data_IF_420284046052
#
_entry.id   IF_420284046052
#
_cell.length_a   1.000
_cell.length_b   1.000
_cell.length_c   1.000
_cell.angle_alpha   90.00
_cell.angle_beta   90.00
_cell.angle_gamma   90.00
#
_symmetry.space_group_name_H-M   'P 1'
#
loop_
_entity.id
_entity.type
_entity.pdbx_description
1 polymer ?
#
# COMPACT_ATOMS: atom_id res chain seq x y z
N UNK A 1 -13.94 -15.08 -17.99
CA UNK A 1 -12.95 -15.14 -17.21
C UNK A 1 -11.80 -13.50 -16.59
N UNK A 2 -11.58 -13.91 -15.38
CA UNK A 2 -11.30 -12.74 -14.97
C UNK A 2 -9.56 -12.70 -14.53
N UNK A 3 -9.37 -11.56 -15.62
CA UNK A 3 -7.63 -12.30 -15.66
C UNK A 3 -6.84 -11.08 -14.47
N UNK A 4 -5.83 -11.94 -13.82
CA UNK A 4 -5.58 -11.10 -12.37
C UNK A 4 -4.20 -11.32 -13.02
N UNK A 5 -3.59 -10.22 -12.17
CA UNK A 5 -1.95 -10.31 -11.88
C UNK A 5 -1.43 -10.32 -10.73
N UNK A 6 -0.33 -10.85 -10.45
CA UNK A 6 -0.17 -11.13 -8.86
C UNK A 6 1.50 -10.30 -8.61
N UNK A 7 1.27 -9.16 -7.92
CA UNK A 7 2.66 -8.19 -7.58
C UNK A 7 3.16 -8.78 -6.21
N UNK A 8 4.20 -9.28 -5.62
CA UNK A 8 4.73 -9.72 -4.65
C UNK A 8 6.29 -9.74 -4.45
N UNK A 9 7.33 -10.05 -3.42
CA UNK A 9 8.32 -9.88 -3.72
C UNK A 9 8.92 -11.42 -3.30
N UNK A 10 7.93 -11.88 -2.45
CA UNK A 10 7.71 -13.53 -2.04
C UNK A 10 7.91 -14.32 -2.62
N UNK A 11 8.60 -15.03 -3.65
CA UNK A 11 8.36 -16.13 -4.87
C UNK A 11 7.49 -17.22 -4.75
N UNK A 12 7.94 -17.83 -3.07
CA UNK A 12 6.92 -18.70 -2.91
C UNK A 12 5.25 -18.38 -2.63
N UNK A 13 5.66 -17.50 -1.71
CA UNK A 13 4.27 -16.81 -1.41
C UNK A 13 3.25 -16.57 -3.02
N UNK A 14 3.84 -16.21 -4.09
CA UNK A 14 3.35 -15.37 -5.49
C UNK A 14 3.17 -16.61 -6.02
N UNK A 15 3.98 -17.64 -6.02
CA UNK A 15 3.42 -19.10 -6.91
C UNK A 15 2.46 -19.80 -5.74
N UNK A 16 2.57 -19.75 -4.66
CA UNK A 16 1.61 -20.44 -4.18
C UNK A 16 -0.03 -20.47 -4.10
N UNK A 17 -0.15 -18.46 -4.27
CA UNK A 17 -1.05 -17.90 -4.47
C UNK A 17 -1.74 -18.16 -6.18
N UNK A 18 -0.58 -18.14 -6.81
CA UNK A 18 -1.25 -18.48 -8.23
C UNK A 18 -1.67 -19.98 -8.20
N UNK A 19 -0.99 -20.73 -8.05
CA UNK A 19 -1.42 -22.18 -8.08
C UNK A 19 -2.91 -22.46 -7.07
N UNK A 20 -3.07 -22.01 -6.05
CA UNK A 20 -4.60 -21.62 -5.64
C UNK A 20 -5.28 -21.46 -6.09
N UNK A 21 -5.54 -19.82 -6.65
CA UNK A 21 -6.27 -19.15 -7.45
C UNK A 21 -6.80 -19.62 -8.97
N UNK A 22 -5.27 -20.22 -9.70
CA UNK A 22 -5.64 -20.87 -10.71
C UNK A 22 -6.38 -21.97 -11.03
N UNK A 23 -6.91 -22.41 -9.45
CA UNK A 23 -7.77 -23.88 -9.40
C UNK A 23 -9.19 -23.65 -9.91
N UNK A 24 -9.64 -21.70 -9.68
CA UNK A 24 -10.77 -21.19 -9.49
C UNK A 24 -11.44 -21.14 -11.08
N UNK A 25 -12.18 -21.52 -11.38
CA UNK A 25 -12.82 -22.13 -13.08
C UNK A 25 -12.73 -20.83 -13.94
N UNK A 26 -12.97 -19.68 -12.84
CA UNK A 26 -13.19 -18.19 -13.58
C UNK A 26 -12.29 -17.12 -13.24
N UNK A 27 -11.20 -17.72 -13.12
CA UNK A 27 -9.84 -16.52 -12.46
C UNK A 27 -8.89 -17.29 -13.60
N UNK A 28 -8.00 -16.24 -14.25
CA UNK A 28 -6.81 -16.64 -15.04
C UNK A 28 -5.45 -15.69 -14.28
N UNK A 29 -4.53 -16.60 -14.02
CA UNK A 29 -3.39 -15.67 -13.80
C UNK A 29 -2.68 -15.16 -14.63
N UNK A 30 -2.76 -14.03 -15.57
CA UNK A 30 -2.15 -13.88 -16.68
C UNK A 30 -0.34 -13.58 -16.70
N UNK A 31 -0.11 -12.80 -15.30
CA UNK A 31 0.83 -12.49 -14.87
C UNK A 31 1.38 -12.63 -13.57
N UNK A 32 2.92 -12.52 -13.04
CA UNK A 32 3.17 -12.47 -11.86
C UNK A 32 4.66 -11.45 -12.15
N UNK A 33 5.16 -11.11 -11.27
CA UNK A 33 5.98 -9.78 -11.23
C UNK A 33 6.29 -9.75 -9.66
N UNK A 34 7.91 -9.54 -8.96
CA UNK A 34 8.17 -9.73 -8.04
C UNK A 34 8.74 -7.94 -7.17
N UNK A 35 8.76 -6.87 -8.06
CA UNK A 35 9.11 -5.45 -8.06
C UNK A 35 7.69 -4.48 -8.56
N UNK A 36 7.43 -3.46 -7.60
CA UNK A 36 6.61 -2.39 -7.74
C UNK A 36 7.05 -1.75 -9.79
N UNK A 37 8.45 -1.40 -9.66
CA UNK A 37 8.75 -0.75 -11.14
C UNK A 37 7.74 -1.97 -12.08
N UNK A 38 7.99 -3.34 -12.08
CA UNK A 38 7.94 -4.13 -13.14
C UNK A 38 5.79 -4.19 -13.72
N UNK A 39 5.05 -3.43 -12.46
CA UNK A 39 3.58 -4.00 -12.18
C UNK A 39 3.23 -3.60 -13.51
N UNK A 40 3.44 -1.34 -13.70
CA UNK A 40 2.62 -0.94 -15.35
C UNK A 40 3.22 -1.99 -16.51
N UNK A 41 4.93 -1.44 -16.67
CA UNK A 41 4.57 -2.58 -17.90
C UNK A 41 3.67 -3.71 -18.16
N UNK A 42 4.17 -4.60 -17.13
CA UNK A 42 3.16 -6.13 -17.12
C UNK A 42 1.68 -6.00 -17.15
N UNK A 43 1.01 -4.59 -16.99
CA UNK A 43 -0.17 -4.18 -16.90
C UNK A 43 -0.56 -4.17 -18.44
N UNK A 44 0.45 -3.33 -18.93
CA UNK A 44 0.59 -2.65 -20.49
C UNK A 44 0.56 -3.86 -21.43
N UNK A 45 1.26 -4.36 -20.77
CA UNK A 45 1.84 -6.06 -21.79
C UNK A 45 0.10 -7.36 -21.69
N UNK A 46 0.18 -7.57 -20.97
CA UNK A 46 -0.93 -8.92 -20.08
C UNK A 46 -2.98 -8.14 -19.92
N UNK A 47 -2.23 -7.20 -19.93
CA UNK A 47 -3.96 -6.35 -19.43
C UNK A 47 -4.99 -7.06 -18.58
N UNK A 48 -4.30 -6.97 -17.14
CA UNK A 48 -4.98 -7.92 -16.34
C UNK A 48 -6.32 -7.47 -16.16
N UNK A 49 -7.38 -7.60 -15.28
CA UNK A 49 -8.82 -6.74 -14.86
C UNK A 49 -8.31 -6.55 -13.63
N UNK A 50 -8.07 -7.49 -12.60
CA UNK A 50 -7.38 -7.20 -11.15
C UNK A 50 -6.12 -7.14 -11.18
N UNK A 51 -5.14 -6.50 -10.31
CA UNK A 51 -3.85 -6.49 -9.99
C UNK A 51 -3.46 -6.89 -8.32
N UNK A 52 -3.24 -7.91 -7.85
CA UNK A 52 -3.45 -7.59 -6.01
C UNK A 52 -1.45 -7.38 -6.07
N UNK A 53 -1.15 -6.82 -5.00
CA UNK A 53 -0.64 -5.80 -4.85
C UNK A 53 0.02 -6.35 -3.74
N UNK A 54 1.02 -6.48 -3.20
CA UNK A 54 1.75 -6.99 -1.73
C UNK A 54 2.57 -5.35 -1.35
N UNK A 55 2.07 -5.25 -0.45
CA UNK A 55 2.36 -3.51 0.40
C UNK A 55 4.21 -3.24 0.25
N UNK A 56 4.96 -4.60 0.77
CA UNK A 56 6.24 -4.25 0.88
C UNK A 56 7.07 -5.03 -0.37
N UNK A 57 7.33 -4.14 -1.29
CA UNK A 57 7.87 -4.96 -2.82
C UNK A 57 9.09 -4.11 -3.00
N UNK A 58 10.01 -4.76 -3.71
CA UNK A 58 11.25 -3.87 -4.07
C UNK A 58 10.97 -2.78 -5.20
N UNK A 59 11.68 -1.47 -5.31
CA UNK A 59 11.08 -0.62 -6.42
C UNK A 59 11.93 0.26 -6.52
N UNK A 60 12.60 1.53 -7.10
CA UNK A 60 13.32 2.51 -7.61
C UNK A 60 12.70 4.10 -6.96
N UNK A 61 11.34 3.33 -7.78
CA UNK A 61 10.11 4.44 -8.39
C UNK A 61 8.97 4.35 -7.77
N UNK A 62 8.67 2.56 -7.50
CA UNK A 62 7.56 2.52 -6.97
C UNK A 62 7.51 1.44 -6.27
N UNK A 63 8.08 1.58 -4.72
CA UNK A 63 8.41 1.03 -3.68
C UNK A 63 7.34 0.05 -2.64
N UNK A 64 6.14 0.51 -3.00
CA UNK A 64 5.18 0.27 -2.05
C UNK A 64 4.07 -0.15 -2.86
N UNK A 65 3.22 -1.49 -3.01
CA UNK A 65 2.08 -1.80 -3.79
C UNK A 65 0.92 -0.68 -3.35
N UNK A 66 1.23 0.31 -2.48
CA UNK A 66 0.21 1.46 -2.27
C UNK A 66 0.60 2.39 -3.38
N UNK A 67 2.01 2.38 -3.78
CA UNK A 67 2.19 3.84 -4.78
C UNK A 67 2.36 2.85 -5.76
N UNK A 68 1.78 1.80 -6.47
CA UNK A 68 1.53 1.20 -7.72
C UNK A 68 0.29 1.55 -7.45
N UNK A 69 -0.54 1.32 -6.56
CA UNK A 69 -1.92 1.81 -6.84
C UNK A 69 -2.75 2.72 -7.16
N UNK A 70 -1.35 3.79 -6.41
CA UNK A 70 -1.53 5.56 -6.91
C UNK A 70 -1.24 5.58 -8.43
N UNK A 71 -0.74 4.87 -8.81
CA UNK A 71 0.14 4.94 -10.34
C UNK A 71 -0.44 4.58 -11.13
N UNK A 72 -1.28 3.12 -10.81
CA UNK A 72 -2.35 2.48 -11.79
C UNK A 72 -3.64 3.83 -12.02
N UNK A 73 -4.22 4.21 -10.93
CA UNK A 73 -5.34 5.21 -10.56
C UNK A 73 -4.86 6.74 -11.64
N UNK A 74 -3.97 7.59 -11.23
CA UNK A 74 -3.05 7.90 -11.93
C UNK A 74 -2.99 8.22 -13.38
N UNK A 75 -2.53 7.07 -13.94
CA UNK A 75 -2.19 6.81 -15.32
C UNK A 75 -3.73 6.52 -15.89
N UNK A 76 -4.70 6.37 -15.06
CA UNK A 76 -5.78 5.81 -15.71
C UNK A 76 -6.16 4.65 -16.28
N UNK A 77 -5.16 3.25 -16.49
CA UNK A 77 -4.44 2.40 -16.65
C UNK A 77 -6.41 1.25 -16.98
N UNK A 78 -6.25 0.99 -18.31
CA UNK A 78 -7.72 0.09 -18.68
C UNK A 78 -7.36 -0.97 -19.30
N UNK A 79 -8.46 -1.72 -18.79
CA UNK A 79 -8.35 -3.13 -19.42
C UNK A 79 -8.37 -3.60 -21.20
N UNK A 80 -8.52 -4.45 -21.88
CA UNK A 80 -9.13 -4.92 -23.27
C UNK A 80 -10.44 -4.03 -23.39
N UNK A 81 -11.32 -4.44 -22.48
CA UNK A 81 -12.79 -3.96 -22.70
C UNK A 81 -12.88 -2.60 -22.53
N UNK A 82 -12.02 -1.93 -22.80
CA UNK A 82 -11.87 0.17 -21.49
C UNK A 82 -12.29 0.04 -20.33
N UNK A 83 -12.28 -0.98 -19.01
CA UNK A 83 -13.00 -0.98 -18.66
C UNK A 83 -11.49 -0.52 -17.15
N UNK A 84 -11.99 0.32 -16.12
CA UNK A 84 -10.27 0.34 -15.25
C UNK A 84 -9.80 -0.84 -14.46
N UNK A 85 -8.54 -0.60 -14.70
CA UNK A 85 -7.82 -1.95 -13.87
C UNK A 85 -7.61 -1.73 -12.73
N UNK A 86 -7.92 -2.56 -11.69
CA UNK A 86 -8.49 -2.39 -10.27
C UNK A 86 -7.35 -3.15 -9.60
N UNK A 87 -7.03 -2.32 -8.51
CA UNK A 87 -6.02 -2.86 -7.44
C UNK A 87 -6.43 -3.47 -6.57
N UNK A 88 -6.22 -4.59 -5.49
CA UNK A 88 -6.62 -5.40 -4.73
C UNK A 88 -4.82 -5.47 -3.58
N UNK A 89 -4.98 -4.93 -2.71
CA UNK A 89 -4.08 -5.24 -1.67
C UNK A 89 -4.09 -6.13 -1.09
N UNK A 90 -2.88 -6.72 -0.97
CA UNK A 90 -2.80 -8.48 -0.15
C UNK A 90 -1.77 -8.30 0.62
N UNK A 91 -1.82 -8.02 1.71
CA UNK A 91 -0.45 -8.02 2.89
C UNK A 91 -0.79 -8.96 3.76
N UNK A 92 1.08 -9.44 4.15
CA UNK A 92 0.70 -9.67 5.69
C UNK A 92 0.14 -9.34 6.73
N UNK A 93 0.24 -7.66 6.69
CA UNK A 93 0.31 -6.78 7.86
C UNK A 93 -1.30 -6.38 7.66
N UNK A 94 -2.12 -6.07 8.62
CA UNK A 94 -2.97 -5.48 8.27
C UNK A 94 -3.79 -4.66 9.32
N UNK A 95 -2.62 -3.37 9.08
CA UNK A 95 -2.63 -2.04 10.18
C UNK A 95 -3.83 -1.19 9.25
N UNK A 96 -4.27 -0.29 10.44
CA UNK A 96 -5.28 0.54 10.06
C UNK A 96 -4.88 1.98 9.27
N UNK A 97 -3.59 1.61 9.44
CA UNK A 97 -2.96 3.13 8.31
C UNK A 97 -2.65 2.39 7.31
N UNK A 98 -1.98 1.50 6.88
CA UNK A 98 -2.26 0.67 5.57
C UNK A 98 -3.30 0.82 4.65
N UNK A 99 -4.43 0.26 5.30
CA UNK A 99 -5.61 0.15 4.62
C UNK A 99 -5.94 1.75 4.37
N UNK A 100 -6.32 2.86 5.11
CA UNK A 100 -6.39 4.37 4.61
C UNK A 100 -5.43 4.57 3.60
N UNK A 101 -4.07 4.60 3.84
CA UNK A 101 -3.26 5.25 2.69
C UNK A 101 -3.24 4.15 1.25
N UNK A 102 -4.05 2.94 1.22
CA UNK A 102 -4.33 1.95 0.45
C UNK A 102 -5.94 2.65 -0.65
N UNK A 103 -6.70 2.52 0.58
CA UNK A 103 -8.00 3.56 -0.36
C UNK A 103 -7.37 5.17 -1.17
N UNK A 104 -7.03 5.46 0.52
CA UNK A 104 -6.90 7.03 -0.61
C UNK A 104 -6.04 6.89 -1.70
N UNK A 105 -4.93 6.00 -1.92
CA UNK A 105 -4.76 5.78 -3.20
C UNK A 105 -5.73 5.06 -4.70
N UNK A 106 -6.89 4.58 -4.34
CA UNK A 106 -7.42 4.40 -5.00
C UNK A 106 -7.47 2.62 -5.12
N UNK A 107 -7.23 2.18 -4.42
CA UNK A 107 -7.21 0.46 -4.40
C UNK A 107 -8.55 0.42 -4.34
N UNK A 108 -9.39 -1.08 -4.92
CA UNK A 108 -10.39 -1.60 -4.74
C UNK A 108 -10.54 -2.15 -3.65
N UNK A 109 -9.63 -2.61 -3.08
CA UNK A 109 -10.02 -3.60 -1.95
C UNK A 109 -8.32 -3.44 -0.98
N UNK A 110 -8.32 -4.17 0.29
CA UNK A 110 -7.40 -4.66 1.12
C UNK A 110 -7.96 -5.64 2.23
N UNK A 111 -7.19 -6.85 1.88
CA UNK A 111 -7.52 -8.27 2.72
C UNK A 111 -5.82 -8.65 3.01
N UNK A 112 -6.04 -9.83 3.70
CA UNK A 112 -4.37 -9.98 4.74
C UNK A 112 -4.75 -11.31 4.07
N UNK A 113 -3.30 -11.54 3.69
CA UNK A 113 -2.99 -12.67 3.37
C UNK A 113 -3.25 -14.03 4.36
N UNK A 114 -3.76 -13.96 5.37
CA UNK A 114 -4.27 -15.15 6.22
C UNK A 114 -5.55 -15.45 6.22
N UNK A 115 -5.94 -14.48 4.98
CA UNK A 115 -7.44 -14.89 4.09
C UNK A 115 -7.00 -16.36 3.52
N UNK A 116 -8.37 -17.46 3.67
CA UNK A 116 -8.08 -18.52 3.15
C UNK A 116 -8.11 -18.13 1.37
N UNK A 117 -8.09 -19.15 0.36
CA UNK A 117 -8.21 -18.77 -0.95
C UNK A 117 -9.51 -18.63 -0.97
N UNK A 118 -10.48 -19.19 -0.90
CA UNK A 118 -11.74 -18.99 -1.55
C UNK A 118 -12.30 -17.26 -1.16
N UNK A 119 -12.10 -17.43 -0.23
CA UNK A 119 -12.60 -15.89 0.49
C UNK A 119 -11.33 -14.68 -0.29
N UNK A 120 -10.00 -15.06 -0.79
CA UNK A 120 -9.79 -14.35 -1.71
C UNK A 120 -10.37 -14.54 -2.97
N UNK A 121 -10.09 -15.03 -3.75
CA UNK A 121 -11.22 -15.58 -4.96
C UNK A 121 -12.43 -14.31 -4.80
N UNK A 122 -13.06 -15.11 -3.90
CA UNK A 122 -14.21 -14.07 -3.44
C UNK A 122 -14.36 -12.54 -3.49
N UNK A 123 -13.10 -12.36 -2.94
CA UNK A 123 -12.83 -10.38 -2.85
C UNK A 123 -12.41 -9.94 -4.37
N UNK A 124 -11.68 -11.06 -5.20
CA UNK A 124 -11.25 -10.49 -6.75
C UNK A 124 -12.40 -10.76 -7.57
N UNK A 125 -13.33 -11.44 -7.41
CA UNK A 125 -14.63 -11.53 -8.14
C UNK A 125 -15.87 -9.91 -7.69
N UNK A 126 -15.48 -9.13 -6.07
CA UNK A 126 -16.34 -8.25 -5.70
C UNK A 126 -15.78 -7.28 -6.57
N UNK A 127 -14.24 -7.28 -7.09
CA UNK A 127 -13.29 -5.86 -7.01
C UNK A 127 -13.48 -6.16 -8.24
N UNK A 128 -13.69 -7.16 -9.20
CA UNK A 128 -13.91 -7.21 -10.74
C UNK A 128 -15.05 -6.55 -10.89
N UNK A 129 -16.40 -6.52 -10.40
CA UNK A 129 -17.79 -5.98 -10.15
C UNK A 129 -17.41 -4.66 -9.70
N UNK A 130 -16.57 -3.93 -9.36
CA UNK A 130 -16.53 -2.38 -8.75
C UNK A 130 -16.96 -2.30 -7.32
N UNK A 131 -17.21 -3.74 -6.62
CA UNK A 131 -17.54 -3.21 -4.85
C UNK A 131 -16.21 -3.00 -4.90
N UNK A 132 -16.21 -2.60 -3.47
CA UNK A 132 -15.11 -2.54 -2.55
C UNK A 132 -14.77 -3.28 -1.86
N UNK A 133 -13.73 -3.86 -1.37
CA UNK A 133 -13.57 -5.01 -0.27
C UNK A 133 -12.88 -4.77 0.55
N UNK A 134 -12.70 -4.54 2.10
CA UNK A 134 -11.91 -4.63 2.72
C UNK A 134 -12.41 -5.64 4.26
N UNK A 135 -11.66 -6.18 5.00
CA UNK A 135 -11.89 -7.15 6.45
C UNK A 135 -12.52 -6.02 7.11
N UNK A 136 -14.28 -6.22 7.53
CA UNK A 136 -14.94 -5.78 8.36
C UNK A 136 -13.99 -5.29 9.86
N UNK A 137 -13.58 -6.12 10.61
CA UNK A 137 -12.87 -6.05 11.86
C UNK A 137 -11.39 -5.19 11.42
N UNK A 138 -10.47 -5.06 10.69
CA UNK A 138 -9.44 -3.91 10.43
C UNK A 138 -10.18 -2.97 9.75
N UNK A 139 -11.48 -2.77 9.21
CA UNK A 139 -11.94 -1.43 8.91
C UNK A 139 -12.29 -0.27 9.94
N UNK A 140 -13.11 -1.20 11.31
CA UNK A 140 -13.39 -0.72 12.76
C UNK A 140 -12.60 -0.12 13.23
N UNK A 141 -11.37 -1.43 13.14
CA UNK A 141 -10.14 -0.46 14.03
C UNK A 141 -9.34 0.70 13.12
N UNK A 142 -9.48 -0.05 12.20
CA UNK A 142 -8.60 1.69 11.39
C UNK A 142 -10.06 2.96 11.44
N UNK A 143 -10.56 2.95 11.79
CA UNK A 143 -11.93 3.93 11.98
C UNK A 143 -11.67 4.70 13.69
N UNK A 144 -11.44 3.23 14.50
CA UNK A 144 -10.79 3.67 16.12
C UNK A 144 -9.99 4.80 16.12
N UNK A 145 -8.71 4.37 15.35
CA UNK A 145 -7.54 4.78 15.55
C UNK A 145 -7.50 6.73 14.99
N UNK A 146 -8.31 7.12 14.62
CA UNK A 146 -8.88 9.00 14.41
C UNK A 146 -8.14 9.45 13.68
N UNK A 147 -8.16 10.92 13.23
CA UNK A 147 -7.30 11.81 12.55
C UNK A 147 -6.07 11.71 13.36
N UNK A 148 -4.99 12.00 12.18
CA UNK A 148 -3.42 12.08 12.80
C UNK A 148 -3.48 13.40 13.73
N UNK A 149 -2.51 13.10 14.81
CA UNK A 149 -2.46 14.27 15.73
C UNK A 149 -0.87 15.43 15.02
N UNK A 150 -0.51 14.60 13.69
CA UNK A 150 0.80 15.86 13.39
C UNK A 150 -0.19 16.47 12.87
N UNK A 151 1.16 18.20 12.81
CA UNK A 151 0.56 18.65 12.07
C UNK A 151 1.37 18.68 10.93
N UNK A 152 0.92 19.26 9.37
CA UNK A 152 1.42 18.99 8.01
C UNK A 152 2.83 19.10 7.94
N UNK A 153 3.48 20.08 8.49
CA UNK A 153 5.24 20.13 8.84
C UNK A 153 5.69 19.09 9.55
N UNK A 154 5.67 18.63 11.07
CA UNK A 154 5.42 17.36 11.73
C UNK A 154 5.79 16.19 10.60
N UNK A 155 4.48 15.43 9.92
CA UNK A 155 4.60 14.73 8.72
C UNK A 155 5.30 14.72 7.82
N UNK A 156 5.82 16.18 7.09
CA UNK A 156 6.77 15.95 6.92
C UNK A 156 8.18 15.94 7.07
N UNK A 157 8.84 16.13 7.98
CA UNK A 157 9.42 16.35 8.96
C UNK A 157 9.99 14.83 9.21
N UNK A 158 8.62 13.99 9.70
CA UNK A 158 9.09 12.66 10.14
C UNK A 158 9.66 11.95 8.74
N UNK A 159 8.80 11.70 7.68
CA UNK A 159 8.67 11.24 6.47
C UNK A 159 10.36 11.06 6.24
N UNK A 160 10.80 12.33 5.82
CA UNK A 160 12.02 12.72 5.67
C UNK A 160 13.49 11.99 6.53
N UNK A 161 12.82 12.06 7.98
CA UNK A 161 13.62 11.54 9.10
C UNK A 161 13.41 10.04 9.19
N UNK A 162 12.71 9.28 8.36
CA UNK A 162 12.55 7.75 7.95
C UNK A 162 13.91 7.21 7.38
N UNK A 163 14.23 8.13 6.55
CA UNK A 163 15.17 7.70 5.25
C UNK A 163 16.54 8.23 5.82
N UNK A 164 16.66 7.97 7.12
CA UNK A 164 18.04 8.25 8.07
C UNK A 164 18.50 9.58 8.27
N UNK A 165 17.58 11.00 7.61
CA UNK A 165 18.73 11.84 7.54
C UNK A 165 18.94 12.57 8.69
N UNK A 166 19.58 13.53 8.83
CA UNK A 166 20.14 14.37 10.09
C UNK A 166 19.20 15.21 10.45
N UNK A 167 19.07 16.07 11.25
CA UNK A 167 17.97 17.53 11.52
C UNK A 167 19.09 18.40 10.63
N UNK A 168 20.05 18.71 10.31
CA UNK A 168 20.41 19.20 9.38
C UNK A 168 20.37 18.78 7.81
N UNK A 169 20.52 17.84 7.23
CA UNK A 169 20.12 17.43 6.17
C UNK A 169 18.71 17.46 5.94
N UNK A 170 17.51 17.10 6.94
CA UNK A 170 16.00 17.99 7.01
C UNK A 170 15.85 18.81 6.73
N UNK A 171 16.49 19.85 7.51
CA UNK A 171 16.62 21.51 7.69
C UNK A 171 17.15 22.14 5.83
N UNK A 172 18.16 21.22 5.51
CA UNK A 172 18.73 21.94 4.01
C UNK A 172 17.52 21.54 2.70
N UNK A 173 17.07 19.84 3.13
CA UNK A 173 16.13 19.58 2.54
C UNK A 173 14.56 20.18 2.05
N UNK A 174 13.90 20.78 3.91
CA UNK A 174 12.92 21.62 4.03
C UNK A 174 12.94 23.06 3.96
N UNK A 175 14.11 23.41 3.37
CA UNK A 175 14.01 25.03 4.22
C UNK A 175 14.11 25.48 5.28
N UNK A 176 14.31 24.58 6.22
CA UNK A 176 14.58 25.15 7.51
C UNK A 176 15.80 25.23 8.53
N UNK A 177 15.71 25.74 9.43
CA UNK A 177 17.19 26.02 10.68
C UNK A 177 17.12 24.11 11.17
N UNK A 178 17.98 23.53 11.56
CA UNK A 178 18.49 22.30 12.45
C UNK A 178 17.66 22.18 13.53
N UNK A 179 17.71 23.78 14.22
CA UNK A 179 16.84 24.10 15.74
C UNK A 179 15.66 23.80 15.45
N UNK A 180 14.62 24.09 13.95
CA UNK A 180 13.42 24.36 13.48
C UNK A 180 13.12 22.93 13.39
N UNK A 181 14.13 22.23 13.10
CA UNK A 181 13.64 20.49 12.72
C UNK A 181 13.86 20.04 14.04
N UNK A 182 14.73 19.82 15.23
CA UNK A 182 14.33 19.14 16.31
C UNK A 182 13.25 19.34 17.24
N UNK A 183 13.03 20.92 17.09
CA UNK A 183 11.72 21.57 18.00
C UNK A 183 10.38 20.66 17.03
N UNK A 184 9.76 20.35 16.09
CA UNK A 184 9.24 19.81 15.15
C UNK A 184 9.13 17.95 15.52
N UNK A 185 10.54 17.88 15.56
CA UNK A 185 10.73 16.47 16.00
C UNK A 185 10.36 15.86 17.07
N UNK A 186 10.72 16.70 18.52
CA UNK A 186 10.29 16.83 19.61
C UNK A 186 8.75 16.89 20.12
N UNK A 187 8.25 17.98 19.41
CA UNK A 187 6.29 17.89 18.96
C UNK A 187 5.79 16.98 18.57
N UNK A 188 6.86 16.26 17.42
CA UNK A 188 5.81 14.97 17.19
C UNK A 188 6.09 13.93 18.14
N UNK A 189 7.11 13.53 18.96
CA UNK A 189 7.54 12.67 19.43
C UNK A 189 6.72 13.19 20.85
N UNK A 190 6.11 14.20 21.18
CA UNK A 190 5.23 13.98 22.18
C UNK A 190 4.15 13.80 22.02
N UNK A 191 3.60 14.11 20.85
CA UNK A 191 2.14 13.75 20.30
C UNK A 191 2.05 12.62 19.93
N UNK A 192 2.92 12.11 19.51
CA UNK A 192 2.77 9.96 19.61
C UNK A 192 3.28 9.26 20.61
N UNK A 193 3.64 10.35 21.78
CA UNK A 193 4.00 9.31 23.02
C UNK A 193 5.15 8.24 23.04
N UNK A 194 6.15 8.66 22.18
CA UNK A 194 7.26 8.04 21.62
C UNK A 194 8.44 8.24 22.25
N UNK A 195 9.19 7.93 22.51
CA UNK A 195 10.34 7.74 23.82
C UNK A 195 11.45 8.12 22.80
N UNK A 196 11.62 8.36 21.51
CA UNK A 196 12.82 8.32 20.40
C UNK A 196 12.14 8.70 19.20
N UNK A 197 12.74 9.24 18.61
CA UNK A 197 12.75 9.69 16.77
C UNK A 197 12.39 8.50 15.91
N UNK A 198 12.39 7.08 16.24
CA UNK A 198 12.74 5.65 15.40
C UNK A 198 11.01 5.47 15.72
N UNK A 199 10.99 5.20 17.14
CA UNK A 199 9.74 5.02 17.61
C UNK A 199 8.30 5.61 17.00
N UNK A 200 8.69 7.25 16.74
CA UNK A 200 7.59 8.00 16.52
C UNK A 200 7.52 7.89 15.09
N UNK A 201 8.26 7.63 14.30
CA UNK A 201 8.06 7.19 12.75
C UNK A 201 7.44 6.01 13.03
N UNK A 202 8.00 5.33 13.52
CA UNK A 202 7.16 3.64 13.21
C UNK A 202 5.02 3.71 13.67
N UNK A 203 5.21 4.58 14.95
CA UNK A 203 3.76 4.65 15.20
C UNK A 203 3.27 5.67 14.35
N UNK A 204 3.92 6.34 13.36
CA UNK A 204 3.50 7.55 12.87
C UNK A 204 2.98 6.63 11.47
N UNK A 205 3.68 5.71 10.88
CA UNK A 205 3.48 4.88 9.88
C UNK A 205 2.81 3.98 10.15
N UNK A 206 2.81 2.97 11.03
CA UNK A 206 1.76 1.89 11.93
C UNK A 206 0.34 2.40 11.62
N UNK A 207 0.09 3.78 11.96
CA UNK A 207 -1.31 4.46 11.90
C UNK A 207 -1.45 5.24 10.38
N UNK A 208 -0.68 5.35 9.56
CA UNK A 208 -0.76 5.60 8.37
C UNK A 208 -0.76 7.04 8.12
N UNK A 209 0.25 7.87 8.70
CA UNK A 209 0.05 9.00 9.17
C UNK A 209 1.31 9.83 8.27
N UNK A 210 2.18 9.05 7.81
CA UNK A 210 3.72 9.35 6.91
C UNK A 210 3.21 9.07 5.40
#
# INVERSE_FOLDING_TARGET
MIKIMLADDQQLVREALAALLGLEHDIEVVAQVGGGDEVIPAINRYHPDVVLLDIEMPGSELSSGIDVAAAIRDAKLVTLTGEPVRSLIVTTFGRPGYLRRALAAGASGFMVKDTSASQLAEGIRRVHAGMHVVDPALAAESLAYGESPLTDRETEILRVAGHGATARAIGEQLFLSPGTVRNHLSSAMAKLNASNRQEAIRIAADNGWL
#
